data_IF_313076119599
#
_entry.id   IF_313076119599
#
_cell.length_a   1.000
_cell.length_b   1.000
_cell.length_c   1.000
_cell.angle_alpha   90.00
_cell.angle_beta   90.00
_cell.angle_gamma   90.00
#
_symmetry.space_group_name_H-M   'P 1'
#
loop_
_entity.id
_entity.type
_entity.pdbx_description
1 polymer ?
#
# COMPACT_ATOMS: atom_id res chain seq x y z
N UNK A 1 -17.94 -4.82 -48.62
CA UNK A 1 -17.99 -5.46 -47.53
C UNK A 1 -16.68 -5.26 -46.54
N UNK A 2 -16.19 -5.16 -46.15
CA UNK A 2 -14.83 -5.36 -44.83
C UNK A 2 -15.10 -4.51 -44.07
N UNK A 3 -15.26 -5.15 -43.09
CA UNK A 3 -16.18 -5.32 -41.38
C UNK A 3 -14.66 -4.24 -40.55
N UNK A 4 -14.68 -3.62 -40.36
CA UNK A 4 -13.33 -2.77 -38.80
C UNK A 4 -14.26 -3.57 -38.04
N UNK A 5 -13.14 -4.25 -37.54
CA UNK A 5 -13.41 -4.80 -35.96
C UNK A 5 -12.42 -3.79 -35.17
N UNK A 6 -13.84 -3.00 -34.88
CA UNK A 6 -13.41 -2.21 -33.60
C UNK A 6 -12.53 -2.75 -32.48
N UNK A 7 -11.27 -3.11 -32.54
CA UNK A 7 -10.29 -2.65 -30.96
C UNK A 7 -11.42 -1.66 -30.31
N UNK A 8 -11.82 -1.94 -29.34
CA UNK A 8 -12.04 -1.21 -28.13
C UNK A 8 -11.23 -0.20 -27.38
N UNK A 9 -10.88 1.11 -28.16
CA UNK A 9 -10.09 1.61 -27.27
C UNK A 9 -10.55 0.83 -26.07
N UNK A 10 -9.43 0.21 -24.92
CA UNK A 10 -9.67 0.31 -23.34
C UNK A 10 -9.39 2.20 -23.18
N UNK A 11 -10.66 2.58 -23.01
CA UNK A 11 -10.70 3.84 -22.02
C UNK A 11 -9.17 3.89 -21.33
N UNK A 12 -8.55 4.50 -21.38
CA UNK A 12 -7.42 4.85 -20.56
C UNK A 12 -8.21 5.32 -18.94
N UNK A 13 -8.54 4.31 -18.43
CA UNK A 13 -9.40 5.23 -16.87
C UNK A 13 -8.21 5.10 -16.05
N UNK A 14 -7.64 6.13 -15.17
CA UNK A 14 -6.96 6.56 -14.48
C UNK A 14 -6.86 5.28 -13.69
N UNK A 15 -6.18 4.99 -12.63
CA UNK A 15 -6.29 4.05 -11.82
C UNK A 15 -6.71 4.43 -10.32
N UNK A 16 -7.64 3.35 -10.07
CA UNK A 16 -8.70 3.48 -8.48
C UNK A 16 -7.68 3.98 -7.60
N UNK A 17 -6.58 2.78 -7.56
CA UNK A 17 -5.45 2.62 -6.34
C UNK A 17 -4.07 2.66 -6.59
N UNK A 18 -2.94 2.79 -5.97
CA UNK A 18 -1.38 3.35 -5.92
C UNK A 18 -1.07 3.02 -4.93
N UNK A 19 0.08 1.67 -4.99
CA UNK A 19 0.59 1.09 -3.54
C UNK A 19 1.91 1.68 -3.61
N UNK A 20 2.62 2.61 -2.83
CA UNK A 20 3.40 2.99 -2.71
C UNK A 20 4.63 2.45 -1.45
N UNK A 21 3.79 1.15 -1.12
CA UNK A 21 4.38 0.48 -0.23
C UNK A 21 5.47 -0.52 -0.33
N UNK A 22 6.41 -1.49 -0.02
CA UNK A 22 7.51 -1.92 0.06
C UNK A 22 6.79 -3.17 -0.82
N UNK A 23 7.89 -3.86 -1.77
CA UNK A 23 7.65 -5.72 -1.97
C UNK A 23 9.06 -5.84 -0.92
N UNK A 24 8.54 -6.84 -0.20
CA UNK A 24 9.47 -7.38 0.66
C UNK A 24 9.87 -8.73 0.07
N UNK A 25 10.99 -9.91 0.24
CA UNK A 25 10.86 -10.90 -0.15
C UNK A 25 11.87 -11.66 1.22
N UNK A 26 10.65 -12.63 2.07
CA UNK A 26 10.71 -12.86 2.96
C UNK A 26 11.47 -14.45 3.37
N UNK A 27 12.37 -14.60 4.30
CA UNK A 27 13.29 -16.06 4.56
C UNK A 27 12.22 -16.24 5.63
N UNK A 28 11.10 -17.17 5.86
CA UNK A 28 10.55 -17.76 6.41
C UNK A 28 10.80 -18.86 7.58
N UNK A 29 11.32 -19.18 8.65
CA UNK A 29 12.19 -19.80 9.21
C UNK A 29 11.04 -20.47 10.24
N UNK A 30 11.07 -22.31 10.27
CA UNK A 30 9.97 -23.17 11.28
C UNK A 30 10.34 -23.78 12.05
N UNK A 31 10.02 -24.44 13.14
CA UNK A 31 10.67 -24.99 13.60
C UNK A 31 10.65 -26.54 13.07
N UNK A 32 9.65 -27.07 12.98
CA UNK A 32 9.58 -28.37 12.04
C UNK A 32 9.92 -28.75 10.71
N UNK A 33 10.15 -27.74 9.96
CA UNK A 33 10.70 -27.75 8.67
C UNK A 33 11.70 -26.95 8.04
N UNK A 34 12.26 -27.08 6.38
CA UNK A 34 12.86 -26.07 6.11
C UNK A 34 12.55 -24.69 6.12
N UNK A 35 13.61 -23.99 5.75
CA UNK A 35 13.13 -22.93 5.82
C UNK A 35 12.71 -22.29 4.19
N UNK A 36 12.04 -21.46 3.77
CA UNK A 36 11.57 -20.81 2.83
C UNK A 36 12.42 -19.70 2.35
N UNK A 37 12.87 -19.74 1.04
CA UNK A 37 13.37 -18.30 1.00
C UNK A 37 12.38 -17.51 -0.42
N UNK A 38 12.53 -16.53 -0.26
CA UNK A 38 12.28 -15.79 -1.76
C UNK A 38 10.61 -15.10 -1.58
N UNK A 39 10.25 -15.61 -0.62
CA UNK A 39 8.79 -15.36 -0.63
C UNK A 39 8.08 -14.00 -0.70
N UNK A 40 7.32 -13.99 -1.21
CA UNK A 40 6.46 -12.72 -1.52
C UNK A 40 5.72 -12.05 -0.08
N UNK A 41 6.72 -11.02 0.51
CA UNK A 41 5.89 -10.02 1.56
C UNK A 41 5.66 -9.27 1.38
N UNK A 42 5.61 -7.94 1.92
CA UNK A 42 5.34 -6.48 2.09
C UNK A 42 3.92 -6.25 1.94
N UNK A 43 3.63 -5.37 3.06
CA UNK A 43 1.77 -4.72 2.51
C UNK A 43 1.28 -4.00 1.68
N UNK A 44 2.44 -3.90 1.01
CA UNK A 44 2.23 -2.75 -0.29
C UNK A 44 1.72 -4.13 -1.80
N UNK A 45 2.30 -5.02 -1.47
CA UNK A 45 1.67 -5.77 -2.79
C UNK A 45 0.81 -6.38 -2.27
N UNK A 46 0.58 -6.94 -1.32
CA UNK A 46 -0.93 -7.54 -0.92
C UNK A 46 -1.69 -6.61 -0.89
N UNK A 47 -1.23 -5.37 -0.49
CA UNK A 47 -2.58 -4.07 -0.98
C UNK A 47 -2.84 -3.47 -2.17
N UNK A 48 -1.85 -4.38 -3.01
CA UNK A 48 -2.21 -4.37 -4.55
C UNK A 48 -3.08 -5.33 -4.79
N UNK A 49 -2.94 -6.09 -4.59
CA UNK A 49 -3.37 -7.59 -4.69
C UNK A 49 -4.47 -7.71 -4.29
N UNK A 50 -5.33 -6.88 -3.05
CA UNK A 50 -6.62 -7.03 -2.59
C UNK A 50 -7.06 -6.22 -3.48
N UNK A 51 -6.98 -4.61 -3.81
CA UNK A 51 -7.04 -3.79 -4.41
C UNK A 51 -7.60 -4.20 -5.49
N UNK A 52 -6.45 -5.30 -6.35
CA UNK A 52 -6.54 -5.91 -7.92
C UNK A 52 -8.01 -6.57 -7.69
N UNK A 53 -8.11 -7.56 -7.23
CA UNK A 53 -9.27 -8.40 -7.15
C UNK A 53 -10.69 -7.81 -6.76
N UNK A 54 -10.94 -5.65 -6.42
CA UNK A 54 -11.72 -5.63 -6.52
C UNK A 54 -12.14 -4.37 -7.72
N UNK A 55 -10.89 -3.86 -8.14
CA UNK A 55 -11.22 -2.87 -9.62
C UNK A 55 -9.62 -3.53 -10.52
N UNK A 56 -9.82 -3.70 -12.01
CA UNK A 56 -8.90 -4.00 -12.48
C UNK A 56 -7.68 -3.07 -12.99
N UNK A 57 -8.03 -1.63 -12.73
CA UNK A 57 -7.05 -0.80 -12.71
C UNK A 57 -6.19 0.10 -11.30
N UNK A 58 -6.20 -1.03 -10.06
CA UNK A 58 -5.41 -1.16 -8.89
C UNK A 58 -4.07 -1.39 -9.89
N UNK A 59 -3.11 -0.47 -9.55
CA UNK A 59 -1.39 -0.78 -9.83
C UNK A 59 -0.59 -0.21 -8.41
N UNK A 60 0.51 -0.89 -9.03
CA UNK A 60 1.62 -0.71 -7.60
C UNK A 60 3.08 0.04 -8.80
N UNK A 61 4.10 0.38 -7.69
CA UNK A 61 5.47 0.56 -8.16
C UNK A 61 6.04 -0.93 -7.67
N UNK A 62 7.31 -1.37 -8.04
CA UNK A 62 7.75 -2.45 -7.61
C UNK A 62 9.29 -1.71 -7.53
N UNK A 63 10.05 -1.69 -6.60
CA UNK A 63 11.66 -0.98 -6.62
C UNK A 63 12.23 -2.71 -6.03
N UNK A 64 12.68 -3.51 -7.43
CA UNK A 64 13.24 -4.62 -7.55
C UNK A 64 14.85 -4.56 -7.52
N UNK A 65 15.04 -4.79 -6.69
CA UNK A 65 16.83 -5.18 -6.52
C UNK A 65 17.90 -6.48 -7.42
N UNK A 66 18.89 -6.08 -7.65
CA UNK A 66 19.59 -7.11 -8.29
C UNK A 66 19.59 -9.06 -8.28
N UNK A 67 18.53 -9.11 -7.33
CA UNK A 67 18.59 -10.20 -6.60
C UNK A 67 16.67 -10.83 -7.14
N UNK A 68 16.04 -9.86 -7.42
CA UNK A 68 14.70 -9.96 -7.50
C UNK A 68 14.36 -11.24 -8.51
N UNK A 69 13.53 -12.43 -7.93
CA UNK A 69 13.26 -13.35 -8.94
C UNK A 69 12.65 -13.20 -9.62
N UNK A 70 12.86 -13.99 -10.91
CA UNK A 70 12.44 -13.70 -12.22
C UNK A 70 11.22 -14.38 -12.54
N UNK A 71 11.20 -15.81 -11.69
CA UNK A 71 9.97 -16.22 -11.51
C UNK A 71 8.78 -15.61 -10.82
N UNK A 72 9.10 -14.59 -9.74
CA UNK A 72 8.21 -14.04 -8.79
C UNK A 72 7.71 -13.07 -9.93
N UNK A 73 8.17 -11.90 -10.50
CA UNK A 73 8.14 -10.98 -11.29
C UNK A 73 7.08 -11.75 -12.32
N UNK A 74 7.44 -12.95 -13.13
CA UNK A 74 6.54 -13.36 -14.01
C UNK A 74 4.95 -13.47 -13.31
N UNK A 75 4.97 -13.71 -12.02
CA UNK A 75 3.69 -14.23 -11.56
C UNK A 75 2.81 -13.08 -11.55
N UNK A 76 3.77 -11.70 -10.39
CA UNK A 76 3.19 -10.75 -10.92
C UNK A 76 2.49 -9.99 -11.83
N UNK A 77 3.36 -10.58 -13.07
CA UNK A 77 2.93 -9.48 -14.35
C UNK A 77 1.70 -10.32 -14.61
N UNK A 78 1.42 -11.69 -14.56
CA UNK A 78 0.01 -12.42 -14.65
C UNK A 78 -1.36 -11.75 -13.66
N UNK A 79 -0.62 -11.31 -12.67
CA UNK A 79 -2.19 -10.36 -12.07
C UNK A 79 -2.99 -9.40 -12.97
N UNK A 80 -2.33 -9.26 -14.03
CA UNK A 80 -2.88 -7.98 -15.07
C UNK A 80 -3.40 -6.65 -14.62
N UNK A 81 -2.34 -6.11 -13.41
CA UNK A 81 -2.20 -4.75 -13.37
C UNK A 81 -1.54 -3.30 -13.98
N UNK A 82 -1.87 -2.86 -13.09
CA UNK A 82 -1.35 -1.53 -13.91
C UNK A 82 0.00 -1.39 -13.04
N UNK A 83 1.15 -1.82 -13.38
CA UNK A 83 2.77 -2.06 -13.16
C UNK A 83 4.10 -1.21 -13.40
N UNK A 84 4.26 -0.68 -12.42
CA UNK A 84 5.43 -0.20 -12.91
C UNK A 84 6.94 -0.10 -12.07
N UNK A 85 8.08 -0.87 -12.55
CA UNK A 85 9.20 -1.67 -12.09
C UNK A 85 10.07 -0.98 -12.40
N UNK A 86 10.68 -0.30 -11.21
CA UNK A 86 11.88 0.27 -11.05
C UNK A 86 13.10 -0.83 -10.64
N UNK A 87 14.08 -1.03 -11.68
CA UNK A 87 15.45 -1.99 -10.98
C UNK A 87 16.34 -1.06 -10.69
N UNK A 88 16.82 -1.94 -9.38
CA UNK A 88 18.05 -1.44 -8.66
C UNK A 88 19.06 -2.25 -9.47
N UNK A 89 20.16 -2.23 -10.22
CA UNK A 89 21.48 -3.21 -10.26
C UNK A 89 22.32 -3.19 -9.23
N UNK A 90 22.43 -2.05 -8.75
CA UNK A 90 23.54 -2.14 -7.63
C UNK A 90 23.18 -2.25 -5.81
N UNK A 91 22.18 -2.87 -5.74
CA UNK A 91 21.15 -3.12 -4.63
C UNK A 91 20.30 -4.37 -4.60
N UNK A 92 20.60 -5.07 -3.64
CA UNK A 92 19.33 -6.08 -2.93
C UNK A 92 18.32 -5.98 -2.62
N UNK A 93 17.52 -6.82 -3.45
CA UNK A 93 15.69 -6.22 -2.80
C UNK A 93 16.03 -6.17 -1.22
N UNK A 94 14.70 -5.96 -0.62
CA UNK A 94 14.51 -5.85 0.49
C UNK A 94 14.11 -6.84 0.86
N UNK A 95 14.62 -7.64 1.80
CA UNK A 95 14.57 -8.76 2.29
C UNK A 95 14.43 -9.05 3.95
N UNK A 96 13.62 -9.88 4.32
CA UNK A 96 12.78 -9.75 5.77
C UNK A 96 12.81 -11.11 6.50
N UNK A 97 13.39 -10.90 7.63
CA UNK A 97 13.53 -12.37 8.34
C UNK A 97 12.10 -12.43 9.24
N UNK A 98 11.54 -13.63 8.87
CA UNK A 98 10.26 -14.51 10.04
C UNK A 98 10.40 -16.14 10.30
N UNK A 99 10.81 -15.66 11.81
CA UNK A 99 10.62 -17.20 12.79
C UNK A 99 9.28 -17.28 13.05
N UNK A 100 8.67 -18.41 12.73
CA UNK A 100 7.85 -18.44 13.74
C UNK A 100 8.28 -19.38 14.26
N UNK A 101 7.60 -19.00 15.98
CA UNK A 101 8.21 -19.70 17.71
C UNK A 101 7.20 -20.81 17.83
N UNK A 102 6.22 -21.51 17.19
CA UNK A 102 5.33 -22.28 17.25
C UNK A 102 4.00 -22.00 16.05
N UNK A 103 4.11 -23.07 15.18
CA UNK A 103 3.29 -23.38 14.34
C UNK A 103 1.65 -23.19 14.23
N UNK A 104 1.19 -23.47 15.64
CA UNK A 104 0.43 -23.18 15.88
C UNK A 104 -0.14 -21.64 16.58
N UNK A 105 0.63 -21.20 16.86
CA UNK A 105 0.62 -20.00 17.38
C UNK A 105 1.23 -18.82 16.23
N UNK A 106 0.09 -17.67 16.19
CA UNK A 106 0.35 -16.55 15.14
C UNK A 106 1.63 -15.74 15.58
N UNK A 107 2.47 -16.25 17.20
CA UNK A 107 3.76 -15.85 17.58
C UNK A 107 4.98 -15.50 15.88
N UNK A 108 5.21 -14.01 15.58
CA UNK A 108 6.53 -14.54 15.00
C UNK A 108 7.26 -13.30 15.34
N UNK A 109 8.56 -14.10 15.42
CA UNK A 109 9.67 -12.59 15.03
C UNK A 109 10.33 -11.84 13.46
N UNK A 110 9.87 -10.74 13.29
CA UNK A 110 10.09 -10.06 12.21
C UNK A 110 11.25 -9.05 11.97
N UNK A 111 12.21 -9.16 11.06
CA UNK A 111 13.59 -8.00 10.82
C UNK A 111 13.59 -7.99 9.56
N UNK A 112 14.55 -6.72 9.13
CA UNK A 112 15.17 -6.78 8.18
C UNK A 112 16.35 -7.19 7.74
N UNK A 113 16.26 -8.12 7.13
CA UNK A 113 17.92 -8.28 6.47
C UNK A 113 18.48 -7.85 5.80
N UNK A 114 17.85 -6.96 5.01
CA UNK A 114 19.13 -5.78 3.66
C UNK A 114 18.08 -4.50 4.22
N UNK A 115 18.68 -3.22 3.36
CA UNK A 115 18.60 -2.01 3.19
C UNK A 115 16.81 -2.13 2.70
N UNK A 116 16.13 -1.08 3.13
CA UNK A 116 14.49 -0.80 2.53
C UNK A 116 14.65 -0.02 1.15
N UNK A 117 14.49 -0.96 0.39
CA UNK A 117 13.91 0.04 -0.68
C UNK A 117 12.52 0.63 -0.95
N UNK A 118 13.02 1.59 -0.17
CA UNK A 118 11.43 2.37 0.13
C UNK A 118 10.46 2.66 -1.29
N UNK A 119 9.61 2.74 -2.11
CA UNK A 119 9.08 3.62 -2.84
C UNK A 119 8.94 4.76 -2.92
N UNK A 120 9.16 5.77 -3.71
CA UNK A 120 9.17 7.28 -3.78
C UNK A 120 7.98 8.05 -4.18
N UNK A 121 7.49 9.28 -3.58
CA UNK A 121 6.57 9.90 -4.92
C UNK A 121 7.21 9.90 -6.37
N UNK A 122 8.60 10.72 -6.41
CA UNK A 122 9.50 10.64 -7.04
C UNK A 122 9.29 9.53 -8.46
N UNK A 123 9.58 8.34 -7.96
CA UNK A 123 9.64 7.56 -9.04
C UNK A 123 8.28 7.17 -9.60
N UNK A 124 6.96 7.85 -9.09
CA UNK A 124 5.53 8.05 -10.11
C UNK A 124 5.81 8.85 -11.67
N UNK A 125 7.22 9.85 -11.18
CA UNK A 125 7.36 10.83 -12.22
C UNK A 125 6.82 10.32 -13.61
N UNK A 126 6.49 11.10 -14.32
CA UNK A 126 6.05 10.77 -15.85
C UNK A 126 5.05 9.26 -16.15
N UNK A 127 5.00 8.89 -15.13
CA UNK A 127 3.76 7.83 -15.02
C UNK A 127 2.41 7.94 -14.81
N UNK A 128 1.65 6.87 -15.68
CA UNK A 128 0.53 7.21 -15.71
C UNK A 128 -0.37 6.60 -14.02
N UNK A 129 0.29 6.20 -13.19
CA UNK A 129 -0.08 5.69 -11.70
C UNK A 129 0.25 7.02 -11.13
N UNK A 130 0.89 8.35 -11.40
CA UNK A 130 0.37 9.26 -11.16
C UNK A 130 -0.84 10.08 -10.63
N UNK A 131 -1.73 9.67 -11.79
CA UNK A 131 -3.28 9.90 -12.06
C UNK A 131 -4.34 9.44 -11.02
N UNK A 132 -3.31 8.26 -10.07
CA UNK A 132 -4.15 7.64 -9.16
C UNK A 132 -5.48 8.20 -8.14
N UNK A 133 -7.04 8.10 -8.29
CA UNK A 133 -8.06 8.63 -7.61
C UNK A 133 -7.48 8.05 -6.03
N UNK A 134 -6.00 6.83 -5.68
CA UNK A 134 -5.92 6.94 -4.35
C UNK A 134 -4.74 6.33 -4.61
N UNK A 135 -3.73 6.68 -3.05
CA UNK A 135 -2.61 6.24 -2.90
C UNK A 135 -2.71 5.29 -1.30
N UNK A 136 -1.59 4.32 -1.35
CA UNK A 136 -1.65 4.14 -0.29
C UNK A 136 -0.04 3.75 -0.08
N UNK A 137 0.44 4.65 1.53
CA UNK A 137 1.80 4.98 1.60
C UNK A 137 1.88 4.18 2.98
N UNK A 138 3.05 2.68 3.12
CA UNK A 138 3.24 2.87 4.49
C UNK A 138 4.70 3.51 4.63
N UNK A 139 4.44 4.17 5.65
CA UNK A 139 5.75 5.10 6.48
C UNK A 139 5.88 5.00 7.74
N UNK A 140 6.58 5.50 8.36
CA UNK A 140 6.49 6.45 9.97
C UNK A 140 6.19 8.01 9.56
N UNK A 141 6.01 8.29 10.76
CA UNK A 141 4.89 9.77 10.23
C UNK A 141 5.87 10.91 10.24
N UNK A 142 6.71 10.98 10.10
CA UNK A 142 7.40 12.15 9.47
C UNK A 142 8.25 11.87 7.99
N UNK A 143 8.46 10.85 7.61
CA UNK A 143 8.48 10.18 6.21
C UNK A 143 7.17 10.48 5.44
N UNK A 144 5.77 10.02 6.19
CA UNK A 144 4.56 9.93 5.47
C UNK A 144 4.68 11.72 4.86
N UNK A 145 4.91 12.83 5.76
CA UNK A 145 4.54 14.27 5.47
C UNK A 145 5.67 14.49 4.28
N UNK A 146 7.04 13.96 4.09
CA UNK A 146 7.93 14.52 2.99
C UNK A 146 6.87 13.29 1.74
N UNK A 147 6.60 12.67 2.01
CA UNK A 147 5.71 11.89 0.64
C UNK A 147 4.77 12.50 0.27
N UNK A 148 4.04 12.86 1.06
CA UNK A 148 2.55 13.51 0.56
C UNK A 148 2.59 14.93 0.16
N UNK A 149 3.90 15.75 0.60
CA UNK A 149 4.09 16.56 -0.10
C UNK A 149 4.50 16.45 -1.50
N UNK A 150 5.49 15.50 -1.48
CA UNK A 150 5.97 15.52 -2.95
C UNK A 150 5.23 15.14 -3.94
N UNK A 151 3.94 14.36 -3.82
CA UNK A 151 3.03 13.34 -4.37
C UNK A 151 2.19 14.16 -5.00
N UNK A 152 1.81 15.26 -3.73
CA UNK A 152 1.05 16.51 -3.90
C UNK A 152 1.52 17.28 -5.02
N UNK A 153 2.93 17.87 -5.06
CA UNK A 153 3.39 18.67 -5.83
C UNK A 153 3.35 17.96 -6.82
N UNK A 154 4.18 16.87 -6.96
CA UNK A 154 4.30 16.06 -8.39
C UNK A 154 2.96 16.11 -9.24
N UNK A 155 1.79 16.07 -8.65
CA UNK A 155 0.62 15.84 -9.41
C UNK A 155 0.32 17.27 -9.65
N UNK A 156 0.45 18.23 -9.17
CA UNK A 156 -0.04 19.95 -9.12
C UNK A 156 0.78 19.68 -10.29
N UNK A 157 2.35 19.67 -10.19
CA UNK A 157 3.01 19.86 -11.47
C UNK A 157 2.63 19.18 -12.94
N UNK A 158 2.08 18.00 -12.66
CA UNK A 158 1.65 17.49 -13.77
C UNK A 158 0.10 17.87 -14.25
N UNK A 159 -0.13 18.71 -13.55
CA UNK A 159 -1.56 19.60 -14.20
C UNK A 159 -2.98 18.30 -13.90
N UNK A 160 -3.18 17.44 -12.33
CA UNK A 160 -3.39 17.13 -11.69
C UNK A 160 -4.19 17.49 -10.54
N UNK A 161 -4.87 18.51 -10.47
CA UNK A 161 -4.85 19.32 -9.60
C UNK A 161 -6.14 18.79 -8.46
N UNK A 162 -6.77 17.32 -9.10
CA UNK A 162 -7.94 16.93 -8.51
C UNK A 162 -7.49 16.28 -6.40
N UNK A 163 -7.74 16.47 -5.83
CA UNK A 163 -6.90 15.82 -3.83
C UNK A 163 -6.63 14.71 -4.31
N UNK A 164 -5.99 13.16 -3.98
CA UNK A 164 -6.39 11.63 -4.04
C UNK A 164 -6.55 11.91 -2.64
N UNK A 165 -7.09 10.29 -2.34
CA UNK A 165 -7.79 9.65 -1.00
C UNK A 165 -5.94 9.01 -0.96
N UNK A 166 -5.67 9.48 0.43
CA UNK A 166 -4.40 9.30 0.85
C UNK A 166 -5.11 7.91 2.06
N UNK A 167 -4.63 6.59 1.62
CA UNK A 167 -4.24 5.51 2.98
C UNK A 167 -2.95 5.55 3.26
N UNK A 168 -2.90 5.42 4.89
CA UNK A 168 -1.87 5.45 5.35
C UNK A 168 -1.59 4.82 6.12
N UNK A 169 -0.68 3.52 6.17
CA UNK A 169 0.13 2.52 6.86
C UNK A 169 0.76 2.71 7.81
N UNK A 170 0.85 2.64 9.22
CA UNK A 170 1.97 3.56 9.82
C UNK A 170 3.18 2.18 9.77
N UNK A 171 4.08 2.26 9.57
CA UNK A 171 5.02 1.34 9.69
C UNK A 171 5.25 0.45 10.84
N UNK A 172 5.45 -0.82 11.21
CA UNK A 172 5.60 -1.30 12.56
C UNK A 172 6.46 -0.52 13.19
N UNK A 173 8.17 -0.71 12.33
CA UNK A 173 9.08 0.09 13.91
C UNK A 173 8.92 1.38 14.26
N UNK A 174 7.63 2.27 13.34
CA UNK A 174 7.51 3.30 13.90
C UNK A 174 6.30 3.48 15.21
N UNK A 175 5.31 2.29 15.11
CA UNK A 175 4.34 1.92 16.29
C UNK A 175 4.69 2.07 17.84
N UNK A 176 6.00 3.09 18.18
CA UNK A 176 6.36 3.07 19.61
C UNK A 176 5.26 4.17 20.02
N UNK A 177 5.13 4.03 21.62
CA UNK A 177 4.93 5.25 22.14
C UNK A 177 5.06 6.58 22.52
N UNK A 178 6.79 6.55 22.06
CA UNK A 178 7.26 8.01 22.07
C UNK A 178 6.41 8.95 20.86
N UNK A 179 5.63 7.92 19.83
CA UNK A 179 5.54 8.35 18.80
C UNK A 179 4.59 8.89 18.36
N UNK A 180 3.54 8.55 19.63
CA UNK A 180 2.22 8.40 19.37
C UNK A 180 1.38 9.69 19.14
N UNK A 181 1.72 11.10 19.18
CA UNK A 181 1.67 12.32 19.34
C UNK A 181 2.15 12.26 17.97
N UNK A 182 2.73 12.02 17.37
CA UNK A 182 3.28 11.87 15.93
C UNK A 182 2.65 10.88 15.11
N UNK A 183 2.00 10.08 15.31
CA UNK A 183 0.68 9.73 14.93
C UNK A 183 -0.40 10.18 14.65
N UNK A 184 -0.86 10.86 15.79
CA UNK A 184 -2.34 11.41 16.12
C UNK A 184 -2.18 12.88 15.20
N UNK A 185 -1.11 13.98 15.13
CA UNK A 185 -0.92 14.66 14.60
C UNK A 185 -0.71 14.06 12.75
N UNK A 186 -0.19 12.92 12.01
CA UNK A 186 -0.13 12.47 11.16
C UNK A 186 -1.76 11.95 10.35
N UNK A 187 -2.48 11.90 11.17
CA UNK A 187 -3.97 11.71 11.29
C UNK A 187 -4.35 12.62 10.76
N UNK A 188 -3.81 13.91 11.59
CA UNK A 188 -4.83 15.01 11.56
C UNK A 188 -4.93 15.79 10.24
N UNK A 189 -3.47 15.43 10.13
CA UNK A 189 -3.30 16.48 8.44
C UNK A 189 -4.03 16.72 7.44
N UNK A 190 -4.55 17.73 7.24
CA UNK A 190 -5.61 17.71 5.79
C UNK A 190 -5.12 17.04 5.23
N UNK A 191 -3.69 16.45 4.45
CA UNK A 191 -3.82 16.02 3.43
C UNK A 191 -3.92 14.44 3.76
N UNK A 192 -3.85 13.65 4.50
CA UNK A 192 -3.46 12.28 5.09
C UNK A 192 -4.95 11.24 5.95
N UNK A 193 -5.94 11.88 5.44
CA UNK A 193 -7.02 11.37 6.03
C UNK A 193 -8.37 11.02 4.99
N UNK A 194 -8.98 9.65 4.68
CA UNK A 194 -10.01 9.23 3.95
C UNK A 194 -11.01 9.83 4.30
N UNK A 195 -12.20 10.14 3.33
CA UNK A 195 -13.50 10.34 3.45
C UNK A 195 -13.68 11.98 4.63
N UNK A 196 -13.52 13.40 4.45
CA UNK A 196 -14.41 14.08 4.86
C UNK A 196 -15.55 13.84 4.21
N UNK A 197 -16.43 13.21 5.16
CA UNK A 197 -17.48 13.22 4.73
C UNK A 197 -18.12 14.75 4.19
N UNK A 198 -18.73 15.06 3.37
CA UNK A 198 -19.33 16.37 3.12
C UNK A 198 -20.97 16.41 3.74
N UNK A 199 -20.69 17.15 5.12
CA UNK A 199 -22.09 17.37 5.61
C UNK A 199 -22.05 18.68 4.96
N UNK A 200 -23.10 18.52 4.34
CA UNK A 200 -23.44 19.68 3.09
C UNK A 200 -24.45 19.96 4.26
N UNK A 201 -25.18 21.30 4.32
CA UNK A 201 -25.40 21.92 5.84
C UNK A 201 -26.61 22.66 5.04
N UNK A 202 -27.23 21.74 4.45
CA UNK A 202 -29.35 21.89 3.93
C UNK A 202 -29.83 20.97 4.08
N UNK A 203 -30.03 19.78 5.34
CA UNK A 203 -31.45 19.67 5.23
C UNK A 203 -31.88 19.42 7.03
N UNK A 204 -33.30 19.70 7.29
CA UNK A 204 -33.33 19.50 8.19
C UNK A 204 -34.09 18.39 9.19
N UNK A 205 -33.69 17.85 10.50
CA UNK A 205 -34.09 16.85 10.94
C UNK A 205 -35.55 16.30 10.87
N UNK A 206 -35.63 15.34 10.69
CA UNK A 206 -36.67 14.26 10.68
C UNK A 206 -36.49 13.35 11.30
N UNK A 207 -36.59 13.12 12.47
CA UNK A 207 -36.66 11.91 13.50
C UNK A 207 -36.92 10.64 13.29
N UNK A 208 -35.92 9.91 13.48
CA UNK A 208 -35.76 8.05 13.48
C UNK A 208 -36.06 7.69 14.33
N UNK A 209 -37.19 6.64 14.57
CA UNK A 209 -37.04 6.18 15.97
C UNK A 209 -35.50 4.97 16.36
N UNK A 210 -35.42 5.04 17.87
CA UNK A 210 -34.23 4.36 18.24
C UNK A 210 -34.57 3.02 18.20
N UNK A 211 -33.99 2.06 17.20
CA UNK A 211 -33.98 0.43 17.36
C UNK A 211 -32.99 0.38 18.32
N UNK A 212 -32.94 -0.11 19.65
CA UNK A 212 -32.25 -1.33 20.41
C UNK A 212 -31.84 -2.35 19.80
N UNK A 213 -30.86 -2.14 19.87
CA UNK A 213 -30.18 -3.71 19.37
C UNK A 213 -28.79 -3.70 18.44
N UNK A 214 -27.93 -3.53 18.50
CA UNK A 214 -26.46 -4.14 17.55
C UNK A 214 -25.15 -4.14 18.51
N UNK A 215 -24.90 -5.25 18.55
CA UNK A 215 -23.54 -5.50 19.29
C UNK A 215 -22.76 -4.21 18.88
N UNK A 216 -21.63 -3.69 19.80
CA UNK A 216 -20.31 -2.81 19.13
C UNK A 216 -19.62 -3.70 18.52
N UNK A 217 -19.43 -3.60 17.01
CA UNK A 217 -18.35 -4.00 16.05
C UNK A 217 -17.38 -3.43 16.65
N UNK A 218 -16.34 -3.87 17.53
CA UNK A 218 -15.19 -3.28 17.38
C UNK A 218 -14.59 -3.57 16.06
N UNK A 219 -14.17 -2.10 16.26
CA UNK A 219 -12.91 -2.22 14.38
C UNK A 219 -11.97 -3.02 14.23
N UNK A 220 -11.98 -3.70 13.41
CA UNK A 220 -10.85 -4.50 13.08
C UNK A 220 -9.65 -3.63 12.75
N UNK A 221 -8.80 -3.99 13.97
CA UNK A 221 -7.43 -3.25 14.07
C UNK A 221 -6.97 -4.73 13.60
N UNK A 222 -6.42 -4.30 12.33
CA UNK A 222 -5.60 -5.45 11.68
C UNK A 222 -3.59 -5.03 12.21
N UNK A 223 -4.14 -5.58 13.26
CA UNK A 223 -2.98 -5.98 14.02
C UNK A 223 -2.43 -7.12 14.58
N UNK A 224 -1.18 -7.43 13.16
CA UNK A 224 -0.73 -8.63 13.56
C UNK A 224 0.13 -8.63 14.70
N UNK A 225 0.17 -9.16 15.46
CA UNK A 225 1.13 -10.13 16.70
C UNK A 225 2.50 -9.51 16.44
N UNK A 226 3.17 -9.15 15.98
CA UNK A 226 4.53 -8.55 15.29
C UNK A 226 5.11 -8.39 16.34
N UNK A 227 6.59 -9.27 16.74
CA UNK A 227 7.53 -8.63 17.59
C UNK A 227 8.53 -8.03 16.81
N UNK A 228 8.61 -6.80 16.86
CA UNK A 228 10.38 -6.57 16.10
C UNK A 228 11.24 -6.65 17.33
N UNK A 229 12.40 -7.03 16.73
CA UNK A 229 13.89 -7.12 17.72
C UNK A 229 14.71 -5.77 17.33
#
# INVERSE_FOLDING_TARGET
MGQLLSTQAIEHKDPLFVSLGMTVLDELHFSSRAALSDVPGGSGLYATLGARLMDSTAGAIIIAGNDFPNALMKRIMQWDMMLLVKKLPDSPCTRGFVQYKDEESCQRIFRYLTAQLQPRPADLEKSELLGSQSFHLLAGPALLQEMVTSLLSLRRDSGKNERPLLAWEPAPASCKKELLDEHIQACRAPESIGHRLSTSPHHPASQIPLAQGIPSSGGLLWGGCEQEM
#
